data_IF_364513071062
#
_entry.id   IF_364513071062
#
_cell.length_a   1.000
_cell.length_b   1.000
_cell.length_c   1.000
_cell.angle_alpha   90.00
_cell.angle_beta   90.00
_cell.angle_gamma   90.00
#
_symmetry.space_group_name_H-M   'P 1'
#
loop_
_entity.id
_entity.type
_entity.pdbx_description
1 polymer ?
#
# COMPACT_ATOMS: atom_id res chain seq x y z
N UNK A 1 -9.88 32.64 -24.71
CA UNK A 1 -10.77 32.64 -24.26
C UNK A 1 -11.57 30.65 -24.06
N UNK A 2 -11.20 29.76 -24.97
CA UNK A 2 -11.20 28.70 -25.05
C UNK A 2 -9.81 28.34 -24.70
N UNK A 3 -8.21 28.39 -25.15
CA UNK A 3 -7.16 27.90 -24.85
C UNK A 3 -6.40 27.66 -23.41
N UNK A 4 -7.33 28.74 -22.93
CA UNK A 4 -7.12 29.24 -21.19
C UNK A 4 -7.59 28.13 -20.50
N UNK A 5 -8.55 27.94 -20.47
CA UNK A 5 -9.62 26.84 -20.25
C UNK A 5 -9.78 25.41 -20.45
N UNK A 6 -8.83 25.27 -21.52
CA UNK A 6 -8.29 23.36 -21.99
C UNK A 6 -7.23 23.42 -20.82
N UNK A 7 -6.31 24.13 -21.24
CA UNK A 7 -5.03 24.25 -20.13
C UNK A 7 -4.81 24.58 -18.43
N UNK A 8 -5.90 24.89 -17.86
CA UNK A 8 -6.76 24.93 -17.15
C UNK A 8 -6.80 23.28 -16.07
N UNK A 9 -7.69 22.98 -17.20
CA UNK A 9 -7.85 21.64 -16.96
C UNK A 9 -7.33 20.49 -17.48
N UNK A 10 -6.29 20.59 -18.08
CA UNK A 10 -4.56 19.79 -18.36
C UNK A 10 -4.00 20.20 -16.93
N UNK A 11 -3.64 20.95 -16.38
CA UNK A 11 -2.87 21.04 -15.18
C UNK A 11 -3.53 20.81 -13.68
N UNK A 12 -4.83 20.71 -14.07
CA UNK A 12 -5.75 19.99 -13.00
C UNK A 12 -5.65 18.49 -12.87
N UNK A 13 -5.73 18.04 -13.82
CA UNK A 13 -5.01 16.73 -14.52
C UNK A 13 -4.58 16.01 -14.07
N UNK A 14 -3.16 16.71 -14.47
CA UNK A 14 -1.33 16.71 -14.06
C UNK A 14 -1.48 16.93 -12.28
N UNK A 15 -1.92 17.47 -11.89
CA UNK A 15 -1.88 17.80 -10.26
C UNK A 15 -2.70 16.52 -9.70
N UNK A 16 -3.90 16.65 -10.17
CA UNK A 16 -4.33 15.27 -9.26
C UNK A 16 -3.73 13.84 -9.57
N UNK A 17 -3.35 13.38 -10.68
CA UNK A 17 -2.31 12.69 -11.04
C UNK A 17 -1.02 12.37 -10.31
N UNK A 18 -0.76 13.80 -9.55
CA UNK A 18 1.08 13.86 -9.19
C UNK A 18 -0.03 13.56 -7.68
N UNK A 19 -0.78 14.07 -7.69
CA UNK A 19 -1.48 13.68 -5.68
C UNK A 19 -1.58 11.77 -5.62
N UNK A 20 -2.31 12.06 -6.45
CA UNK A 20 -2.78 10.10 -6.77
C UNK A 20 -1.53 9.57 -6.40
N UNK A 21 -0.46 9.59 -7.52
CA UNK A 21 1.04 8.83 -7.43
C UNK A 21 1.65 8.87 -6.05
N UNK A 22 1.15 10.20 -5.09
CA UNK A 22 2.10 10.10 -4.12
C UNK A 22 1.37 9.82 -2.97
N UNK A 23 -0.32 9.47 -3.15
CA UNK A 23 -1.05 8.56 -1.87
C UNK A 23 -0.32 6.61 -1.87
N UNK A 24 -0.25 6.76 -3.49
CA UNK A 24 -0.40 5.22 -3.42
C UNK A 24 0.70 3.95 -2.67
N UNK A 25 2.18 5.16 -3.12
CA UNK A 25 3.22 5.07 -2.44
C UNK A 25 3.06 4.71 -1.07
N UNK A 26 2.46 5.72 -0.39
CA UNK A 26 2.12 5.93 1.34
C UNK A 26 1.15 4.61 1.99
N UNK A 27 0.19 4.04 0.95
CA UNK A 27 -1.03 3.21 1.39
C UNK A 27 -0.27 2.30 1.23
N UNK A 28 1.01 1.60 0.23
CA UNK A 28 1.68 0.42 -0.05
C UNK A 28 2.89 0.48 1.09
N UNK A 29 3.12 1.68 1.64
CA UNK A 29 3.84 1.40 2.77
C UNK A 29 3.63 1.36 4.23
N UNK A 30 2.35 2.06 4.12
CA UNK A 30 1.34 1.74 5.75
C UNK A 30 0.86 0.20 5.57
N UNK A 31 0.45 -0.37 4.70
CA UNK A 31 -0.21 -1.87 4.69
C UNK A 31 1.24 -2.55 4.60
N UNK A 32 2.43 -2.54 3.88
CA UNK A 32 3.19 -3.32 4.59
C UNK A 32 3.46 -3.49 5.77
N UNK A 33 4.10 -1.91 6.60
CA UNK A 33 4.07 -1.93 8.22
C UNK A 33 2.95 -2.48 9.17
N UNK A 34 1.61 -2.66 8.56
CA UNK A 34 0.51 -3.07 9.32
C UNK A 34 0.80 -4.40 9.30
N UNK A 35 0.74 -5.20 8.08
CA UNK A 35 1.14 -6.48 7.87
C UNK A 35 2.57 -7.15 8.99
N UNK A 36 3.24 -6.41 8.63
CA UNK A 36 4.70 -6.68 9.64
C UNK A 36 4.61 -6.33 11.12
N UNK A 37 3.47 -5.61 11.54
CA UNK A 37 3.17 -5.52 12.81
C UNK A 37 2.30 -6.70 13.47
N UNK A 38 1.50 -7.33 12.71
CA UNK A 38 0.20 -8.27 12.42
C UNK A 38 1.15 -9.57 12.88
N UNK A 39 1.98 -9.77 11.92
CA UNK A 39 3.02 -10.84 11.94
C UNK A 39 3.70 -11.21 13.19
N UNK A 40 4.61 -9.58 13.63
CA UNK A 40 5.39 -9.68 14.82
C UNK A 40 4.02 -10.04 15.88
N UNK A 41 3.13 -9.34 16.73
CA UNK A 41 2.00 -9.89 16.97
C UNK A 41 1.88 -11.13 17.65
N UNK A 42 1.76 -11.87 16.38
CA UNK A 42 1.21 -13.07 16.26
C UNK A 42 2.63 -14.17 16.38
N UNK A 43 3.80 -13.87 15.76
CA UNK A 43 5.01 -14.61 16.65
C UNK A 43 4.97 -14.24 18.37
N UNK A 44 5.04 -13.32 18.61
CA UNK A 44 5.36 -13.12 19.84
C UNK A 44 3.98 -14.07 20.89
N UNK A 45 2.98 -14.71 20.55
CA UNK A 45 2.25 -15.58 21.07
C UNK A 45 3.11 -16.70 21.59
N UNK A 46 2.91 -17.26 22.52
CA UNK A 46 3.28 -18.94 22.57
C UNK A 46 2.52 -19.79 21.51
N UNK A 47 3.89 -20.77 21.04
CA UNK A 47 3.27 -21.41 19.54
C UNK A 47 1.83 -22.10 19.72
N UNK A 48 1.65 -22.84 20.98
CA UNK A 48 0.53 -23.05 21.10
C UNK A 48 -0.80 -22.62 20.60
N UNK A 49 -0.67 -20.93 20.98
CA UNK A 49 -1.55 -19.68 20.36
C UNK A 49 -1.56 -19.59 19.29
N UNK A 50 -0.38 -20.13 18.11
CA UNK A 50 -0.16 -18.68 16.93
C UNK A 50 -1.17 -19.53 15.68
N UNK A 51 -1.60 -18.49 15.34
CA UNK A 51 -2.17 -18.99 14.43
C UNK A 51 -1.43 -19.33 13.04
N UNK A 52 -0.81 -20.08 12.58
CA UNK A 52 -0.19 -20.47 11.28
C UNK A 52 -0.73 -20.40 10.15
N UNK A 53 -2.12 -20.42 10.28
CA UNK A 53 -2.50 -20.15 8.97
C UNK A 53 -3.19 -18.68 8.83
N UNK A 54 -3.13 -17.66 9.76
CA UNK A 54 -2.82 -16.20 9.43
C UNK A 54 -1.30 -15.77 9.11
N UNK A 55 -0.85 -16.52 10.14
CA UNK A 55 1.08 -15.99 9.48
C UNK A 55 0.95 -16.85 8.16
N UNK A 56 0.67 -17.55 7.56
CA UNK A 56 1.28 -18.32 6.24
C UNK A 56 0.08 -16.80 5.26
N UNK A 57 -0.70 -16.69 5.75
CA UNK A 57 -1.62 -15.86 4.99
C UNK A 57 -1.08 -14.26 4.96
N UNK A 58 -0.58 -14.19 6.11
CA UNK A 58 0.46 -12.67 6.10
C UNK A 58 1.42 -12.76 5.37
N UNK A 59 2.40 -13.46 5.63
CA UNK A 59 3.11 -13.79 4.52
C UNK A 59 3.27 -13.86 3.30
N UNK A 60 2.32 -14.46 2.47
CA UNK A 60 1.96 -14.19 0.95
C UNK A 60 1.21 -13.42 0.93
N UNK A 61 0.52 -12.47 1.82
CA UNK A 61 0.09 -11.24 1.36
C UNK A 61 1.94 -9.95 1.06
N UNK A 62 2.23 -10.08 2.06
CA UNK A 62 4.28 -9.41 1.85
C UNK A 62 4.55 -9.64 0.87
N UNK A 63 4.92 -11.13 0.45
CA UNK A 63 5.29 -11.99 -0.54
C UNK A 63 4.66 -10.99 -2.30
N UNK A 64 3.46 -11.05 -2.07
CA UNK A 64 2.92 -10.52 -2.95
C UNK A 64 3.01 -8.69 -3.58
N UNK A 65 3.12 -8.05 -2.25
CA UNK A 65 3.42 -6.46 -2.39
C UNK A 65 5.02 -6.47 -2.96
N UNK A 66 5.84 -7.39 -2.47
CA UNK A 66 7.12 -6.78 -2.94
C UNK A 66 7.98 -7.79 -4.48
N UNK A 67 6.48 -8.31 -4.87
CA UNK A 67 6.80 -8.81 -5.96
C UNK A 67 6.02 -8.21 -7.25
N UNK A 68 5.52 -6.95 -6.88
CA UNK A 68 4.70 -5.66 -7.79
C UNK A 68 5.97 -4.75 -8.48
N UNK A 69 5.96 -4.57 -10.02
CA UNK A 69 6.79 -3.61 -10.12
C UNK A 69 6.67 -2.32 -9.60
N UNK A 70 7.65 -1.01 -9.07
CA UNK A 70 7.33 0.53 -9.04
C UNK A 70 6.86 0.88 -10.14
#
# INVERSE_FOLDING_TARGET
>A
MNDDLEKEYEKSQYMAQRHFRKDVGGFRDRRRLELEDLLRIEQEKPEDLQDKDKIRWILDELASMEGEPR
#
